data_IF_702341376907
#
_entry.id   IF_702341376907
#
_cell.length_a   1.000
_cell.length_b   1.000
_cell.length_c   1.000
_cell.angle_alpha   90.00
_cell.angle_beta   90.00
_cell.angle_gamma   90.00
#
_symmetry.space_group_name_H-M   'P 1'
#
loop_
_entity.id
_entity.type
_entity.pdbx_description
1 polymer ?
#
# COMPACT_ATOMS: atom_id res chain seq x y z
N UNK A 1 6.79 5.63 9.81
CA UNK A 1 5.46 5.09 9.98
C UNK A 1 4.83 6.69 10.24
N UNK A 2 5.40 7.48 10.97
CA UNK A 2 4.74 8.42 11.36
C UNK A 2 4.53 9.69 10.80
N UNK A 3 5.13 9.88 9.55
CA UNK A 3 5.12 10.79 8.68
C UNK A 3 3.19 10.34 7.94
N UNK A 4 3.49 9.45 7.54
CA UNK A 4 1.44 8.92 7.26
C UNK A 4 0.51 8.58 8.16
N UNK A 5 0.92 8.84 9.22
CA UNK A 5 0.01 9.02 10.46
C UNK A 5 -0.21 10.38 10.55
N UNK A 6 0.70 11.72 10.68
CA UNK A 6 0.80 12.73 10.34
C UNK A 6 -0.58 13.28 9.20
N UNK A 7 -0.08 12.94 8.48
CA UNK A 7 -1.22 12.90 7.29
C UNK A 7 -2.72 12.43 7.43
N UNK A 8 -2.96 11.11 8.05
CA UNK A 8 -4.01 10.40 8.57
C UNK A 8 -4.87 11.65 9.27
N UNK A 9 -4.06 11.90 10.34
CA UNK A 9 -4.50 12.87 11.11
C UNK A 9 -5.27 14.40 10.87
N UNK A 10 -4.51 14.81 9.69
CA UNK A 10 -4.92 16.12 9.19
C UNK A 10 -5.72 15.97 8.76
N UNK A 11 -6.96 16.71 9.44
CA UNK A 11 -8.61 16.94 8.91
C UNK A 11 -8.70 18.24 7.83
N UNK A 12 -7.62 18.66 7.77
CA UNK A 12 -7.58 19.49 6.37
C UNK A 12 -7.16 18.24 5.12
N UNK A 13 -6.83 17.21 5.43
CA UNK A 13 -6.51 16.29 4.27
C UNK A 13 -7.27 15.30 4.49
N UNK A 14 -7.87 14.78 5.37
CA UNK A 14 -8.63 14.05 5.70
C UNK A 14 -9.92 14.40 6.72
N UNK A 15 -10.76 15.15 5.89
CA UNK A 15 -12.09 15.21 6.80
C UNK A 15 -12.79 14.29 7.71
N UNK A 16 -13.01 14.58 8.67
CA UNK A 16 -13.42 13.84 9.85
C UNK A 16 -14.84 14.00 10.46
N UNK A 17 -15.37 15.01 9.51
CA UNK A 17 -17.20 16.05 10.00
C UNK A 17 -17.65 15.72 8.41
N UNK A 18 -18.97 15.32 8.49
CA UNK A 18 -19.66 15.36 7.38
C UNK A 18 -19.88 16.47 6.85
N UNK A 19 -19.90 16.20 5.49
CA UNK A 19 -20.00 17.65 4.76
C UNK A 19 -18.79 18.67 4.50
N UNK A 20 -18.00 17.81 4.94
CA UNK A 20 -16.64 18.89 4.62
C UNK A 20 -15.29 18.14 3.22
N UNK A 21 -15.59 18.87 2.18
CA UNK A 21 -15.05 18.03 0.77
C UNK A 21 -13.48 17.69 1.41
N UNK A 22 -13.24 16.82 0.91
CA UNK A 22 -11.58 16.57 0.60
C UNK A 22 -11.16 17.52 -0.14
N UNK A 23 -9.58 17.82 0.06
CA UNK A 23 -8.70 18.87 -0.61
C UNK A 23 -8.52 18.88 -2.08
N UNK A 24 -8.28 19.71 -2.73
CA UNK A 24 -7.65 19.56 -4.00
C UNK A 24 -6.63 18.67 -4.63
N UNK A 25 -5.55 18.88 -3.87
CA UNK A 25 -4.16 18.07 -4.19
C UNK A 25 -4.67 16.84 -3.29
N UNK A 26 -5.82 15.75 -2.50
CA UNK A 26 -5.97 14.70 -1.67
C UNK A 26 -5.37 13.66 -2.65
N UNK A 27 -5.92 13.66 -4.00
CA UNK A 27 -5.19 12.73 -4.47
C UNK A 27 -4.17 12.44 -4.97
N UNK A 28 -3.00 13.56 -5.21
CA UNK A 28 -1.57 13.32 -4.89
C UNK A 28 -0.92 12.92 -3.71
N UNK A 29 -1.71 13.17 -2.70
CA UNK A 29 -1.14 12.90 -1.10
C UNK A 29 -1.79 11.61 -1.35
N UNK A 30 -2.52 10.66 -1.53
CA UNK A 30 -2.62 9.63 -1.23
C UNK A 30 -1.72 8.97 -2.27
N UNK A 31 -1.79 8.90 -3.23
CA UNK A 31 -0.68 8.40 -4.32
C UNK A 31 0.75 8.25 -3.24
N UNK A 32 1.24 9.55 -2.62
CA UNK A 32 2.38 9.73 -2.09
C UNK A 32 2.10 8.62 -0.80
N UNK A 33 0.93 8.62 0.03
CA UNK A 33 0.74 7.63 1.27
C UNK A 33 1.17 6.06 0.59
N UNK A 34 0.52 5.87 -0.12
CA UNK A 34 0.42 4.08 -0.75
C UNK A 34 1.46 3.86 -1.13
N UNK A 35 2.55 4.47 -2.08
CA UNK A 35 4.01 4.73 -2.28
C UNK A 35 4.52 4.07 -1.13
N UNK A 36 4.75 5.22 0.06
CA UNK A 36 5.20 4.74 1.34
C UNK A 36 4.88 3.16 1.69
N UNK A 37 3.54 3.26 1.53
CA UNK A 37 2.87 2.31 2.43
C UNK A 37 3.68 0.52 1.72
N UNK A 38 3.65 0.86 -0.24
CA UNK A 38 3.98 -0.36 -0.59
C UNK A 38 5.91 -0.67 -0.39
N UNK A 39 6.46 0.52 -0.18
CA UNK A 39 7.93 0.22 0.02
C UNK A 39 8.28 -0.41 1.38
N UNK A 40 6.91 0.02 2.37
CA UNK A 40 6.92 -0.92 3.85
C UNK A 40 7.03 -2.59 3.67
N UNK A 41 6.18 -2.71 2.49
CA UNK A 41 5.47 -3.92 1.81
C UNK A 41 6.68 -5.05 1.50
N UNK A 42 7.67 -4.00 0.47
CA UNK A 42 8.93 -4.16 0.06
C UNK A 42 10.17 -4.58 1.12
N UNK A 43 10.41 -4.15 2.01
CA UNK A 43 11.34 -4.20 3.24
C UNK A 43 10.85 -5.30 3.91
N UNK A 44 9.29 -5.45 4.00
CA UNK A 44 9.44 -7.04 4.59
C UNK A 44 9.13 -8.39 4.51
N UNK A 45 9.26 -8.01 2.52
CA UNK A 45 9.48 -9.28 2.22
C UNK A 45 11.02 -9.47 1.25
N UNK A 46 11.63 -8.36 1.68
CA UNK A 46 13.41 -8.19 0.96
C UNK A 46 14.15 -8.55 2.34
N UNK A 47 13.95 -8.25 3.64
CA UNK A 47 14.60 -8.21 4.84
C UNK A 47 14.05 -9.25 5.60
N UNK A 48 12.32 -9.32 5.90
CA UNK A 48 12.39 -9.87 7.58
C UNK A 48 11.56 -10.81 7.05
N UNK A 49 11.25 -11.67 5.91
CA UNK A 49 10.41 -12.79 5.06
C UNK A 49 10.79 -14.31 6.14
N UNK A 50 11.73 -14.24 6.28
CA UNK A 50 12.13 -15.19 7.23
C UNK A 50 11.59 -15.34 8.96
N UNK A 51 11.60 -14.04 8.70
CA UNK A 51 11.05 -14.40 10.64
C UNK A 51 9.16 -14.16 10.03
N UNK A 52 8.72 -13.57 9.41
CA UNK A 52 7.55 -13.83 8.72
C UNK A 52 7.25 -15.10 8.87
N UNK A 53 7.87 -15.70 8.17
CA UNK A 53 7.95 -17.30 8.30
C UNK A 53 7.93 -18.01 9.55
N UNK A 54 8.72 -17.80 10.94
CA UNK A 54 9.03 -17.92 11.72
C UNK A 54 7.53 -17.83 12.65
N UNK A 55 6.93 -16.81 12.39
CA UNK A 55 6.03 -16.09 12.41
C UNK A 55 4.64 -16.78 12.42
N UNK A 56 4.43 -17.91 11.37
CA UNK A 56 3.62 -18.07 10.55
C UNK A 56 2.78 -17.37 10.03
N UNK A 57 3.03 -16.03 9.55
CA UNK A 57 2.21 -14.81 9.07
C UNK A 57 2.63 -15.01 7.89
N UNK A 58 3.13 -15.90 6.59
CA UNK A 58 3.13 -15.59 5.63
C UNK A 58 1.56 -15.45 4.75
N UNK A 59 0.76 -16.09 5.35
CA UNK A 59 -0.70 -16.12 4.62
C UNK A 59 -1.38 -14.86 4.70
N UNK A 60 -1.14 -14.21 5.86
CA UNK A 60 -1.50 -12.95 5.92
C UNK A 60 -0.82 -11.86 5.61
N UNK A 61 0.48 -12.09 5.38
CA UNK A 61 1.33 -10.82 5.07
C UNK A 61 0.68 -10.56 3.20
N UNK A 62 0.53 -12.16 2.56
CA UNK A 62 0.45 -12.34 1.18
C UNK A 62 -1.12 -11.46 0.72
N UNK A 63 -1.87 -12.15 1.77
CA UNK A 63 -3.58 -11.34 1.68
C UNK A 63 -3.72 -10.07 1.60
N UNK A 64 -2.85 -9.52 2.56
CA UNK A 64 -2.97 -7.89 2.51
C UNK A 64 -2.50 -7.62 1.30
N UNK A 65 -1.46 -7.79 0.93
CA UNK A 65 -0.87 -7.35 -0.06
C UNK A 65 -0.88 -7.66 -1.38
N UNK A 66 -1.72 -8.45 -1.63
CA UNK A 66 -2.49 -8.99 -2.81
C UNK A 66 -3.65 -7.70 -2.76
N UNK A 67 -4.84 -7.96 -1.73
CA UNK A 67 -5.39 -6.68 -1.86
C UNK A 67 -4.92 -5.11 -1.63
N UNK A 68 -4.28 -4.66 -1.27
CA UNK A 68 -3.40 -3.46 -1.35
C UNK A 68 -2.64 -3.23 -2.76
N UNK A 69 -2.25 -4.32 -3.88
CA UNK A 69 -2.24 -4.16 -5.22
C UNK A 69 -2.94 -4.00 -5.82
N UNK A 70 -4.40 -4.64 -6.06
CA UNK A 70 -5.64 -4.88 -6.80
C UNK A 70 -6.28 -3.96 -6.44
N UNK A 71 -6.58 -2.82 -5.21
CA UNK A 71 -6.44 -1.46 -5.04
C UNK A 71 -5.72 -0.16 -5.45
N UNK A 72 -4.57 -0.76 -5.65
CA UNK A 72 -3.38 0.60 -6.26
C UNK A 72 -3.47 0.51 -7.90
N UNK A 73 -3.81 -0.92 -8.67
CA UNK A 73 -3.72 -0.91 -9.75
C UNK A 73 -5.73 -0.37 -10.33
N UNK A 74 -6.44 -1.00 -9.68
CA UNK A 74 -7.49 -0.48 -9.96
C UNK A 74 -7.67 1.10 -10.21
N UNK A 75 -7.30 1.88 -9.16
CA UNK A 75 -7.46 3.40 -9.17
C UNK A 75 -6.07 3.96 -9.91
N UNK A 76 -5.30 3.16 -10.33
CA UNK A 76 -4.19 4.06 -11.08
C UNK A 76 -3.31 4.76 -10.23
N UNK A 77 -3.26 4.18 -9.21
CA UNK A 77 -2.38 4.97 -7.19
C UNK A 77 -0.97 4.75 -7.21
N UNK A 78 -0.22 4.18 -7.85
CA UNK A 78 1.05 3.81 -8.17
C UNK A 78 1.49 3.46 -9.16
N UNK A 79 2.37 4.15 -9.83
CA UNK A 79 3.09 3.91 -11.36
C UNK A 79 3.82 2.58 -10.78
N UNK A 80 3.68 1.24 -12.43
CA UNK A 80 4.28 0.58 -12.91
C UNK A 80 5.96 0.43 -12.69
N UNK A 81 6.30 1.53 -12.80
CA UNK A 81 7.94 1.47 -12.37
C UNK A 81 8.25 1.52 -11.23
N UNK A 82 7.12 2.03 -10.31
CA UNK A 82 7.62 1.59 -8.55
C UNK A 82 7.26 -0.03 -8.26
N UNK A 83 6.45 -0.42 -8.94
CA UNK A 83 6.13 -1.61 -8.75
C UNK A 83 7.40 -2.76 -9.09
N UNK A 84 8.22 -2.26 -10.03
CA UNK A 84 9.21 -2.96 -10.36
C UNK A 84 9.94 -4.13 -9.50
N UNK A 85 10.26 -3.32 -8.15
CA UNK A 85 11.13 -4.57 -7.20
C UNK A 85 10.40 -5.73 -7.12
N UNK A 86 8.86 -5.65 -6.61
CA UNK A 86 7.96 -6.48 -6.49
C UNK A 86 7.49 -7.65 -7.46
N UNK A 87 7.28 -6.87 -8.89
CA UNK A 87 6.60 -7.84 -10.05
C UNK A 87 6.51 -9.11 -9.97
N UNK A 88 7.58 -9.99 -9.92
CA UNK A 88 7.07 -11.37 -9.49
C UNK A 88 6.47 -12.18 -8.94
N UNK A 89 6.64 -10.71 -8.08
CA UNK A 89 6.04 -11.24 -6.58
C UNK A 89 4.60 -11.03 -6.63
N UNK A 90 3.99 -9.76 -7.23
CA UNK A 90 2.92 -9.56 -7.68
C UNK A 90 1.97 -10.23 -8.76
N UNK A 91 3.16 -10.74 -9.86
CA UNK A 91 2.36 -11.72 -10.96
C UNK A 91 2.04 -13.12 -9.76
N UNK A 92 2.98 -13.67 -9.18
CA UNK A 92 2.51 -15.07 -8.69
C UNK A 92 1.54 -14.94 -7.25
N UNK A 93 1.08 -13.91 -6.69
CA UNK A 93 -0.14 -13.59 -6.02
C UNK A 93 -1.30 -13.22 -6.51
N UNK A 94 -1.57 -12.87 -8.19
CA UNK A 94 -2.21 -12.02 -8.49
C UNK A 94 -2.55 -13.20 -9.96
N UNK A 95 -1.99 -13.89 -10.58
CA UNK A 95 -2.23 -14.96 -11.55
C UNK A 95 -3.22 -15.57 -11.39
N UNK A 96 -3.79 -16.10 -9.82
CA UNK A 96 -4.54 -17.41 -9.50
C UNK A 96 -6.10 -16.65 -9.67
N UNK A 97 -6.32 -15.90 -9.96
CA UNK A 97 -7.48 -14.94 -9.76
C UNK A 97 -8.08 -14.13 -11.56
N UNK A 98 -6.96 -14.35 -12.06
CA UNK A 98 -7.69 -14.03 -13.79
C UNK A 98 -7.84 -15.59 -14.80
#
# INVERSE_FOLDING_TARGET
MTWVQDQLDDETLFPSKIGVPFPKNFMSVAKIILKRLFRVYAHIYHQHFDSVIQLQEEAHLNTSFKHFIFFVQEFNLIDRREQAPLQELIEKLTSKDR
#
